data_IF_144359460889
#
_entry.id   IF_144359460889
#
_cell.length_a   1.000
_cell.length_b   1.000
_cell.length_c   1.000
_cell.angle_alpha   90.00
_cell.angle_beta   90.00
_cell.angle_gamma   90.00
#
_symmetry.space_group_name_H-M   'P 1'
#
loop_
_entity.id
_entity.type
_entity.pdbx_description
1 polymer ?
#
# COMPACT_ATOMS: atom_id res chain seq x y z
N UNK A 1 35.74 -11.27 55.59
CA UNK A 1 34.49 -11.92 56.55
C UNK A 1 33.56 -12.15 55.55
N UNK A 2 33.50 -13.67 55.88
CA UNK A 2 32.40 -14.38 54.58
C UNK A 2 30.74 -14.61 55.59
N UNK A 3 30.01 -14.28 55.07
CA UNK A 3 28.45 -14.82 55.70
C UNK A 3 28.33 -15.35 54.51
N UNK A 4 28.51 -16.83 54.80
CA UNK A 4 27.46 -17.75 54.20
C UNK A 4 26.27 -17.91 54.92
N UNK A 5 25.18 -17.94 53.99
CA UNK A 5 24.06 -18.14 54.50
C UNK A 5 23.11 -19.31 53.70
N UNK A 6 22.79 -20.30 54.14
CA UNK A 6 22.19 -21.57 54.28
C UNK A 6 21.10 -21.05 53.59
N UNK A 7 21.20 -22.19 51.68
CA UNK A 7 19.97 -22.62 50.76
C UNK A 7 19.89 -23.69 51.00
N UNK A 8 18.96 -23.90 52.22
CA UNK A 8 18.14 -25.18 52.65
C UNK A 8 17.13 -25.47 53.80
N UNK A 9 15.95 -24.60 53.28
CA UNK A 9 14.21 -24.84 53.29
C UNK A 9 13.72 -23.73 53.23
N UNK A 10 13.11 -24.73 51.50
CA UNK A 10 11.51 -24.02 51.38
C UNK A 10 11.60 -25.30 50.39
N UNK A 11 11.07 -26.48 50.35
CA UNK A 11 10.75 -26.99 49.99
C UNK A 11 9.16 -27.76 50.57
N UNK A 12 8.19 -26.97 50.34
CA UNK A 12 6.36 -27.32 50.26
C UNK A 12 5.49 -26.32 50.28
N UNK A 13 5.01 -26.19 49.12
CA UNK A 13 3.88 -25.85 48.57
C UNK A 13 3.41 -26.66 47.29
N UNK A 14 2.82 -27.69 47.48
CA UNK A 14 1.89 -28.07 45.88
C UNK A 14 0.93 -27.20 45.77
N UNK A 15 0.89 -26.50 44.59
CA UNK A 15 0.01 -25.26 44.92
C UNK A 15 -0.45 -26.04 42.88
N UNK A 16 -1.39 -26.77 42.62
CA UNK A 16 -2.19 -27.12 41.58
C UNK A 16 -2.25 -25.57 40.93
N UNK A 17 -1.69 -24.91 40.32
CA UNK A 17 -2.61 -23.80 39.44
C UNK A 17 -2.69 -24.64 37.75
N UNK A 18 -4.00 -25.02 38.00
CA UNK A 18 -4.83 -25.27 36.92
C UNK A 18 -4.56 -23.87 35.94
N UNK A 19 -3.58 -24.21 34.96
CA UNK A 19 -3.36 -23.04 33.83
C UNK A 19 -4.25 -23.31 32.85
N UNK A 20 -5.45 -22.97 32.72
CA UNK A 20 -6.27 -22.78 31.81
C UNK A 20 -5.13 -21.83 30.81
N UNK A 21 -4.80 -22.48 29.94
CA UNK A 21 -4.39 -22.44 28.26
C UNK A 21 -5.30 -22.06 27.64
N UNK A 22 -5.04 -20.17 27.68
CA UNK A 22 -5.28 -19.72 26.90
C UNK A 22 -4.96 -19.65 25.62
N UNK A 23 -4.92 -20.87 24.91
CA UNK A 23 -3.87 -21.25 23.40
C UNK A 23 -5.11 -19.94 22.58
N UNK A 24 -4.37 -19.07 22.28
CA UNK A 24 -4.11 -18.08 21.05
C UNK A 24 -4.13 -19.03 19.86
N UNK A 25 -4.90 -18.69 19.04
CA UNK A 25 -4.78 -19.18 17.94
C UNK A 25 -3.65 -18.92 16.75
N UNK A 26 -2.24 -19.56 17.24
CA UNK A 26 -1.08 -18.74 16.70
C UNK A 26 -1.19 -18.76 15.22
N UNK A 27 -1.76 -19.39 14.33
CA UNK A 27 -2.05 -19.75 13.15
C UNK A 27 -2.54 -18.76 12.55
N UNK A 28 -3.57 -18.49 13.41
CA UNK A 28 -4.39 -16.78 12.55
C UNK A 28 -3.75 -16.12 12.37
N UNK A 29 -3.29 -15.67 13.16
CA UNK A 29 -1.97 -14.26 13.27
C UNK A 29 -0.86 -14.48 11.76
N UNK A 30 -0.59 -15.58 11.57
CA UNK A 30 0.33 -16.28 11.04
C UNK A 30 -0.26 -15.91 9.20
N UNK A 31 -1.04 -16.33 9.23
CA UNK A 31 -1.74 -16.13 7.21
C UNK A 31 -1.93 -14.33 7.49
N UNK A 32 -2.85 -13.78 8.37
CA UNK A 32 -3.05 -12.53 8.95
C UNK A 32 -1.51 -11.57 7.81
N UNK A 33 -0.14 -11.96 8.76
CA UNK A 33 0.95 -11.39 8.61
C UNK A 33 1.03 -11.86 6.98
N UNK A 34 1.21 -12.90 6.51
CA UNK A 34 1.64 -13.41 5.22
C UNK A 34 0.75 -12.74 4.02
N UNK A 35 -0.76 -12.43 4.48
CA UNK A 35 -1.43 -12.15 3.13
C UNK A 35 -1.47 -10.62 3.28
N UNK A 36 -1.11 -9.66 4.24
CA UNK A 36 -0.51 -8.60 4.45
C UNK A 36 0.87 -8.13 3.73
N UNK A 37 1.63 -8.82 4.31
CA UNK A 37 3.29 -8.82 3.47
C UNK A 37 3.22 -8.70 1.76
N UNK A 38 2.17 -10.54 1.13
CA UNK A 38 1.91 -10.33 -0.35
C UNK A 38 1.04 -8.82 -1.07
N UNK A 39 0.63 -8.40 0.01
CA UNK A 39 -0.37 -7.26 -0.38
C UNK A 39 0.95 -5.98 -0.62
N UNK A 40 1.18 -5.99 0.08
CA UNK A 40 2.51 -4.39 0.55
C UNK A 40 3.77 -4.87 -0.41
N UNK A 41 3.92 -6.21 -1.03
CA UNK A 41 5.00 -6.37 -1.70
C UNK A 41 4.26 -6.50 -3.27
N UNK A 42 3.10 -6.77 -3.94
CA UNK A 42 2.51 -5.43 -4.42
C UNK A 42 2.93 -4.18 -5.10
N UNK A 43 2.18 -3.90 -3.74
CA UNK A 43 2.06 -2.21 -4.06
C UNK A 43 3.34 -1.75 -4.06
N UNK A 44 4.52 -2.37 -3.31
CA UNK A 44 6.03 -1.80 -3.76
C UNK A 44 6.11 -1.70 -4.81
N UNK A 45 5.95 -2.87 -5.50
CA UNK A 45 6.09 -3.24 -7.01
C UNK A 45 5.68 -2.18 -7.80
N UNK A 46 4.28 -2.16 -7.80
CA UNK A 46 3.89 -0.84 -8.26
C UNK A 46 4.16 0.54 -8.38
N UNK A 47 4.72 0.33 -7.00
CA UNK A 47 5.48 2.21 -6.64
C UNK A 47 7.09 1.84 -7.64
N UNK A 48 7.56 1.09 -7.42
CA UNK A 48 8.99 0.75 -8.32
C UNK A 48 8.76 1.21 -9.66
N UNK A 49 7.51 0.49 -9.95
CA UNK A 49 7.22 0.92 -11.30
C UNK A 49 7.49 2.49 -12.20
N UNK A 50 6.14 2.72 -11.15
CA UNK A 50 6.37 4.65 -11.27
C UNK A 50 7.73 5.19 -10.78
N UNK A 51 8.27 4.86 -10.11
CA UNK A 51 9.82 5.45 -9.22
C UNK A 51 9.83 5.27 -11.22
N UNK A 52 10.66 4.29 -11.62
CA UNK A 52 11.58 4.05 -12.94
C UNK A 52 10.95 4.79 -13.85
N UNK A 53 9.12 5.12 -14.24
CA UNK A 53 9.01 5.72 -15.17
C UNK A 53 9.22 7.32 -15.08
N UNK A 54 9.54 7.90 -13.71
CA UNK A 54 9.78 9.12 -12.97
C UNK A 54 11.53 9.42 -13.43
N UNK A 55 12.05 8.66 -13.32
CA UNK A 55 13.66 8.43 -13.57
C UNK A 55 13.68 8.71 -15.11
N UNK A 56 12.91 8.09 -16.14
CA UNK A 56 13.45 7.95 -17.34
C UNK A 56 12.79 9.57 -17.67
N UNK A 57 11.74 10.10 -17.09
CA UNK A 57 11.23 11.34 -17.75
C UNK A 57 11.73 12.55 -16.67
N UNK A 58 13.20 12.47 -15.86
CA UNK A 58 13.39 13.77 -15.34
C UNK A 58 12.98 14.11 -14.34
N UNK A 59 12.11 12.93 -13.27
CA UNK A 59 11.29 13.29 -12.19
C UNK A 59 9.67 13.43 -13.13
N UNK A 60 9.80 13.55 -14.09
CA UNK A 60 7.91 13.80 -14.97
C UNK A 60 7.41 12.50 -15.07
N UNK A 61 6.59 12.32 -14.64
CA UNK A 61 5.32 10.78 -15.05
C UNK A 61 4.64 11.61 -16.69
N UNK A 62 5.34 10.95 -17.61
CA UNK A 62 4.39 10.24 -18.62
C UNK A 62 3.18 10.06 -18.56
N UNK A 63 1.84 10.86 -18.76
CA UNK A 63 0.41 10.71 -18.69
C UNK A 63 0.02 9.08 -19.51
N UNK A 64 0.72 9.18 -20.34
CA UNK A 64 0.32 7.75 -21.20
C UNK A 64 0.73 6.59 -20.71
N UNK A 65 1.74 6.48 -20.11
CA UNK A 65 2.63 5.49 -19.70
C UNK A 65 2.54 5.47 -17.80
N UNK A 66 2.24 6.54 -16.93
CA UNK A 66 2.01 6.34 -15.81
C UNK A 66 -0.02 6.16 -15.52
N UNK A 67 -0.63 6.02 -16.43
CA UNK A 67 -1.73 5.91 -16.24
C UNK A 67 -2.15 4.69 -16.01
N UNK A 68 -1.75 3.62 -16.60
CA UNK A 68 -1.99 2.06 -16.58
C UNK A 68 -1.29 1.55 -15.22
N UNK A 69 -0.42 2.48 -14.82
CA UNK A 69 0.85 2.17 -13.58
C UNK A 69 -0.20 2.51 -12.07
N UNK A 70 -0.91 3.45 -12.40
CA UNK A 70 -1.22 4.54 -10.98
C UNK A 70 -2.88 3.70 -11.09
N UNK A 71 -3.11 3.42 -12.06
CA UNK A 71 -4.80 2.12 -12.25
C UNK A 71 -4.24 1.36 -11.44
N UNK A 72 -3.34 0.53 -11.57
CA UNK A 72 -2.80 -0.83 -11.13
C UNK A 72 -2.72 -0.55 -9.41
N UNK A 73 -1.67 0.68 -9.28
CA UNK A 73 -1.85 0.96 -7.14
C UNK A 73 -2.82 1.25 -6.93
N UNK A 74 -4.36 1.76 -7.67
CA UNK A 74 -5.36 1.97 -7.19
C UNK A 74 -5.85 0.85 -6.79
N UNK A 75 -5.86 -0.10 -7.55
CA UNK A 75 -6.62 -1.35 -7.32
C UNK A 75 -5.98 -1.88 -6.46
N UNK A 76 -4.46 -1.67 -5.97
CA UNK A 76 -3.81 -3.21 -5.05
C UNK A 76 -4.36 -2.57 -4.19
N UNK A 77 -4.73 -0.87 -3.83
CA UNK A 77 -4.74 -0.39 -2.47
C UNK A 77 -6.12 -0.39 -2.21
N UNK A 78 -6.75 -0.94 -3.26
CA UNK A 78 -8.62 -1.15 -2.75
C UNK A 78 -8.27 -2.66 -2.36
N UNK A 79 -7.53 -3.44 -2.99
CA UNK A 79 -7.52 -4.90 -2.30
C UNK A 79 -6.97 -4.85 -0.80
N UNK A 80 -6.12 -4.28 -0.48
CA UNK A 80 -5.58 -3.81 0.61
C UNK A 80 -6.35 -3.32 1.69
N UNK A 81 -7.11 -2.50 1.50
CA UNK A 81 -8.51 -1.81 1.98
C UNK A 81 -9.12 -3.01 2.47
N UNK A 82 -9.87 -3.23 1.26
CA UNK A 82 -10.79 -4.60 1.64
C UNK A 82 -10.37 -5.50 2.22
N UNK A 83 -8.99 -6.03 2.06
CA UNK A 83 -8.92 -7.16 3.36
C UNK A 83 -8.65 -7.01 4.73
N UNK A 84 -8.19 -5.76 4.77
CA UNK A 84 -7.82 -4.88 6.21
C UNK A 84 -9.64 -5.02 6.63
N UNK A 85 -10.83 -4.46 5.87
CA UNK A 85 -11.85 -4.07 5.96
C UNK A 85 -12.33 -5.81 7.20
N UNK A 86 -12.68 -6.19 6.11
CA UNK A 86 -12.96 -8.15 6.45
C UNK A 86 -12.05 -8.82 7.48
N UNK A 87 -10.59 -8.24 7.82
CA UNK A 87 -10.00 -8.99 8.74
C UNK A 87 -9.54 -8.23 9.94
N UNK A 88 -10.26 -7.73 10.12
CA UNK A 88 -10.30 -6.45 11.05
C UNK A 88 -9.65 -6.83 12.37
N UNK A 89 -10.93 -7.47 12.65
CA UNK A 89 -11.12 -7.83 13.71
C UNK A 89 -10.38 -9.48 14.14
N UNK A 90 -10.27 -10.17 13.33
CA UNK A 90 -9.50 -11.20 13.30
C UNK A 90 -8.07 -11.12 13.44
N UNK A 91 -7.68 -9.96 12.64
CA UNK A 91 -6.17 -9.80 12.79
C UNK A 91 -5.75 -8.75 13.54
N UNK A 92 -6.71 -8.40 14.48
CA UNK A 92 -5.94 -7.04 15.51
C UNK A 92 -5.71 -5.69 14.41
N UNK A 93 -6.43 -5.71 13.33
CA UNK A 93 -5.76 -4.47 12.56
C UNK A 93 -6.32 -3.32 13.53
N UNK A 94 -5.49 -1.79 13.51
CA UNK A 94 -5.82 -0.73 14.44
C UNK A 94 -7.18 -0.22 13.25
N UNK A 95 -7.92 0.77 13.92
CA UNK A 95 -8.78 1.35 13.35
C UNK A 95 -7.83 2.68 12.52
N UNK A 96 -6.78 3.43 12.86
CA UNK A 96 -5.56 4.20 12.46
C UNK A 96 -5.14 3.45 10.93
N UNK A 97 -4.84 2.47 10.82
CA UNK A 97 -3.96 1.43 10.09
C UNK A 97 -5.08 1.58 8.62
N UNK A 98 -6.32 1.51 9.26
CA UNK A 98 -7.65 1.44 7.78
C UNK A 98 -8.06 2.62 7.57
N UNK A 99 -8.19 3.43 8.19
CA UNK A 99 -7.99 5.11 8.19
C UNK A 99 -6.90 6.06 6.92
N UNK A 100 -6.25 4.97 7.40
CA UNK A 100 -4.72 5.69 6.42
C UNK A 100 -4.51 4.90 5.05
N UNK A 101 -5.23 3.94 4.80
CA UNK A 101 -5.15 2.74 3.68
C UNK A 101 -6.24 3.55 2.49
N UNK A 102 -7.42 3.72 3.51
CA UNK A 102 -8.68 4.61 2.97
C UNK A 102 -8.05 5.75 2.22
N UNK A 103 -7.61 6.82 3.24
CA UNK A 103 -7.11 7.90 3.07
C UNK A 103 -6.07 7.95 1.35
N UNK A 104 -5.04 6.98 1.61
CA UNK A 104 -3.95 6.83 0.30
C UNK A 104 -4.64 6.53 -0.76
N UNK A 105 -5.69 5.30 -0.81
CA UNK A 105 -6.31 4.93 -1.83
C UNK A 105 -6.88 5.37 -2.33
N UNK A 106 -7.51 6.88 -1.98
CA UNK A 106 -8.52 7.99 -2.33
C UNK A 106 -7.73 8.75 -3.18
N UNK A 107 -6.55 9.07 -2.52
CA UNK A 107 -5.75 10.32 -2.96
C UNK A 107 -5.61 9.25 -4.38
N UNK A 108 -4.64 8.54 -4.26
CA UNK A 108 -3.82 7.35 -5.70
C UNK A 108 -5.21 7.03 -6.60
N UNK A 109 -6.13 6.91 -6.21
CA UNK A 109 -7.68 6.43 -6.98
C UNK A 109 -7.89 8.57 -7.91
N UNK A 110 -7.75 9.24 -7.32
CA UNK A 110 -7.71 10.90 -8.03
C UNK A 110 -6.85 11.03 -8.62
N UNK A 111 -5.27 10.50 -8.38
CA UNK A 111 -4.13 10.74 -9.40
C UNK A 111 -4.53 10.27 -10.64
N UNK A 112 -4.78 8.49 -10.48
CA UNK A 112 -4.67 7.75 -11.40
C UNK A 112 -6.00 8.48 -12.63
N UNK A 113 -6.87 8.89 -12.00
CA UNK A 113 -8.58 9.76 -12.55
C UNK A 113 -7.59 11.07 -13.74
N UNK A 114 -6.80 11.78 -12.86
CA UNK A 114 -6.19 12.44 -13.82
C UNK A 114 -5.46 12.29 -14.64
N UNK A 115 -4.66 11.88 -14.62
CA UNK A 115 -3.34 11.08 -15.44
C UNK A 115 -4.13 10.06 -16.55
N UNK A 116 -5.23 9.32 -16.26
CA UNK A 116 -6.04 8.54 -17.32
C UNK A 116 -6.30 10.30 -18.30
N UNK A 117 -7.10 10.77 -17.70
CA UNK A 117 -7.60 11.65 -18.73
C UNK A 117 -6.66 12.25 -19.51
N UNK A 118 -5.75 12.91 -19.00
CA UNK A 118 -4.57 13.89 -19.34
C UNK A 118 -3.88 12.69 -20.85
N UNK A 119 -4.34 11.77 -20.52
CA UNK A 119 -3.08 10.74 -21.42
C UNK A 119 -4.48 10.05 -22.36
N UNK A 120 -6.32 10.63 -22.51
CA UNK A 120 -6.91 10.31 -23.36
C UNK A 120 -7.27 11.47 -24.27
N UNK A 121 -6.61 12.57 -23.70
CA UNK A 121 -6.53 14.00 -24.23
C UNK A 121 -5.37 14.03 -25.59
N UNK A 122 -3.95 13.44 -24.76
CA UNK A 122 -3.14 13.21 -25.62
C UNK A 122 -3.04 12.26 -26.75
N UNK A 123 -3.69 11.22 -26.25
CA UNK A 123 -4.08 10.26 -27.47
C UNK A 123 -4.95 10.49 -28.61
N UNK A 124 -6.21 11.09 -27.83
CA UNK A 124 -6.78 11.92 -28.90
C UNK A 124 -6.20 13.08 -29.74
N UNK A 125 -5.26 13.88 -29.56
CA UNK A 125 -4.75 14.85 -30.30
C UNK A 125 -3.54 13.85 -31.19
N UNK A 126 -3.06 13.35 -30.98
CA UNK A 126 -2.00 12.24 -32.16
C UNK A 126 -3.20 11.96 -32.83
N UNK A 127 -3.84 11.33 -32.64
CA UNK A 127 -4.76 10.63 -33.83
C UNK A 127 -5.34 11.68 -34.38
N UNK A 128 -5.64 12.78 -34.40
CA UNK A 128 -6.46 14.14 -35.24
C UNK A 128 -5.05 14.26 -35.89
N UNK A 129 -4.00 15.03 -35.77
CA UNK A 129 -2.82 14.85 -36.30
C UNK A 129 -2.38 14.21 -37.07
N UNK A 130 -2.35 12.67 -37.09
CA UNK A 130 -2.30 11.47 -37.94
C UNK A 130 -3.15 11.37 -39.13
N UNK A 131 -4.24 11.78 -38.91
CA UNK A 131 -5.51 12.08 -40.23
C UNK A 131 -5.62 13.03 -40.77
N UNK A 132 -4.31 14.46 -40.28
CA UNK A 132 -4.36 15.09 -41.96
C UNK A 132 -4.63 16.56 -41.21
N UNK A 133 -5.26 16.20 -40.08
CA UNK A 133 -5.43 17.71 -39.49
C UNK A 133 -4.60 18.64 -39.47
N UNK A 134 -4.26 20.01 -39.85
CA UNK A 134 -3.17 21.07 -39.52
C UNK A 134 -2.97 21.12 -38.06
N UNK A 135 -1.73 21.43 -37.87
CA UNK A 135 -1.26 21.36 -36.37
C UNK A 135 -1.37 22.52 -35.99
N UNK A 136 -2.47 22.78 -34.70
CA UNK A 136 -2.69 24.09 -34.34
C UNK A 136 -1.45 24.45 -32.98
N UNK A 137 -0.48 24.86 -33.44
CA UNK A 137 0.65 24.77 -32.09
C UNK A 137 0.80 25.46 -30.96
N UNK A 138 -0.59 25.37 -30.29
CA UNK A 138 -1.04 26.42 -29.16
C UNK A 138 -1.32 26.25 -28.02
N UNK A 139 -1.51 24.82 -28.02
CA UNK A 139 -1.49 24.44 -26.70
C UNK A 139 -0.93 23.42 -25.80
N UNK A 140 -0.64 24.60 -24.67
CA UNK A 140 0.15 24.46 -23.68
C UNK A 140 -0.09 22.74 -23.04
N UNK A 141 1.28 22.10 -23.27
CA UNK A 141 0.90 20.61 -22.30
C UNK A 141 0.39 20.71 -21.06
N UNK A 142 -0.31 20.12 -20.23
CA UNK A 142 -1.23 19.79 -19.23
C UNK A 142 -0.14 19.74 -18.28
N UNK A 143 0.23 20.42 -17.22
CA UNK A 143 1.20 19.59 -15.92
C UNK A 143 0.38 18.86 -14.93
N UNK A 144 0.89 17.97 -14.45
CA UNK A 144 0.51 17.27 -13.85
C UNK A 144 0.82 18.18 -12.01
N UNK A 145 -0.14 17.73 -11.49
CA UNK A 145 0.33 18.50 -10.10
C UNK A 145 1.46 17.76 -9.49
N UNK A 146 2.54 19.03 -9.30
CA UNK A 146 3.94 17.98 -8.94
C UNK A 146 3.98 18.46 -7.30
N UNK A 147 3.24 16.85 -6.67
CA UNK A 147 3.82 16.71 -5.17
C UNK A 147 4.66 15.24 -4.88
N UNK A 148 5.44 15.11 -3.78
CA UNK A 148 5.29 13.87 -3.17
C UNK A 148 4.30 13.26 -3.01
N UNK A 149 4.81 11.76 -3.69
CA UNK A 149 4.32 10.76 -3.60
C UNK A 149 4.40 10.12 -2.04
#
# INVERSE_FOLDING_TARGET
MAVRADLKALLSAAGLTLALGLSTPAFAQSSCESDITKLQEKRMGALASLNKLAEKGDGKLDPIAACPQLRSLASIEKDIQGYMEKNQAWCNIPDEALANIKDTQSKTSKIAAQACNIAAQIRKQQQQQAQGGIPTFNAPAPKLPGGPL
#
